data_IF_359615519786
#
_entry.id   IF_359615519786
#
_cell.length_a   1.000
_cell.length_b   1.000
_cell.length_c   1.000
_cell.angle_alpha   90.00
_cell.angle_beta   90.00
_cell.angle_gamma   90.00
#
_symmetry.space_group_name_H-M   'P 1'
#
loop_
_entity.id
_entity.type
_entity.pdbx_description
1 polymer ?
#
# COMPACT_ATOMS: atom_id res chain seq x y z
N UNK A 1 -9.33 36.66 -17.26
CA UNK A 1 -10.60 36.83 -16.18
C UNK A 1 -10.73 35.44 -15.61
N UNK A 2 -10.47 34.92 -14.54
CA UNK A 2 -10.54 33.74 -13.43
C UNK A 2 -11.93 33.50 -13.44
N UNK A 3 -12.18 32.14 -13.76
CA UNK A 3 -13.27 31.36 -13.60
C UNK A 3 -12.76 29.95 -13.35
N UNK A 4 -13.17 29.63 -12.31
CA UNK A 4 -12.73 28.04 -11.36
C UNK A 4 -12.65 26.99 -12.26
N UNK A 5 -12.22 26.15 -11.98
CA UNK A 5 -12.13 24.23 -12.42
C UNK A 5 -12.78 24.08 -11.51
N UNK A 6 -14.11 23.41 -11.03
CA UNK A 6 -14.08 22.43 -10.39
C UNK A 6 -13.00 21.59 -10.44
N UNK A 7 -13.13 20.92 -8.66
CA UNK A 7 -12.26 19.59 -7.87
C UNK A 7 -13.12 18.67 -8.48
N UNK A 8 -12.79 17.88 -9.42
CA UNK A 8 -13.47 16.19 -9.09
C UNK A 8 -13.21 15.77 -7.60
N UNK A 9 -14.53 15.22 -7.11
CA UNK A 9 -14.01 14.31 -6.00
C UNK A 9 -14.04 12.93 -5.75
N UNK A 10 -12.56 12.28 -6.50
CA UNK A 10 -11.99 11.31 -6.01
C UNK A 10 -10.84 11.29 -7.20
N UNK A 11 -9.70 11.24 -6.19
CA UNK A 11 -8.56 11.30 -6.71
C UNK A 11 -8.31 10.59 -8.57
N UNK A 12 -7.29 11.18 -9.10
CA UNK A 12 -7.16 11.19 -10.33
C UNK A 12 -5.99 10.70 -10.59
N UNK A 13 -6.16 9.08 -10.63
CA UNK A 13 -4.91 8.17 -11.41
C UNK A 13 -4.26 8.30 -12.29
N UNK A 14 -5.13 8.65 -13.29
CA UNK A 14 -4.59 9.12 -14.83
C UNK A 14 -3.10 9.59 -14.80
N UNK A 15 -3.14 10.72 -13.89
CA UNK A 15 -1.94 11.68 -13.76
C UNK A 15 -0.58 11.24 -12.92
N UNK A 16 -1.22 10.85 -11.95
CA UNK A 16 -0.45 9.81 -10.71
C UNK A 16 0.68 8.87 -11.90
N UNK A 17 -0.30 8.02 -12.86
CA UNK A 17 0.36 6.42 -13.69
C UNK A 17 1.46 7.65 -14.77
N UNK A 18 1.06 8.81 -15.21
CA UNK A 18 1.96 8.90 -16.18
C UNK A 18 3.63 9.86 -16.04
N UNK A 19 3.46 9.67 -14.69
CA UNK A 19 4.94 10.41 -13.84
C UNK A 19 5.58 9.53 -13.37
N UNK A 20 6.44 8.72 -13.55
CA UNK A 20 7.71 8.01 -12.71
C UNK A 20 7.96 8.49 -11.59
N UNK A 21 7.10 9.67 -11.15
CA UNK A 21 7.41 10.82 -9.85
C UNK A 21 7.00 9.86 -8.36
N UNK A 22 6.74 8.64 -8.51
CA UNK A 22 6.21 8.19 -7.25
C UNK A 22 7.57 8.22 -6.36
N UNK A 23 7.22 9.03 -5.04
CA UNK A 23 8.75 9.37 -4.17
C UNK A 23 9.59 7.50 -4.36
N UNK A 24 10.31 7.82 -4.71
CA UNK A 24 11.70 6.46 -4.43
C UNK A 24 11.61 6.32 -3.28
N UNK A 25 10.62 4.87 -3.18
CA UNK A 25 9.93 4.28 -1.67
C UNK A 25 9.31 2.75 -1.60
N UNK A 26 9.61 1.64 -2.72
CA UNK A 26 9.37 0.68 -1.93
C UNK A 26 10.03 0.47 -0.97
N UNK A 27 11.12 1.26 -0.20
CA UNK A 27 12.32 0.92 0.63
C UNK A 27 11.60 1.17 2.17
N UNK A 28 10.61 1.76 2.23
CA UNK A 28 9.93 1.59 3.47
C UNK A 28 9.30 0.01 4.36
N UNK A 29 9.89 0.12 5.29
CA UNK A 29 9.52 -1.55 5.80
C UNK A 29 9.21 -0.60 7.18
N UNK A 30 7.94 -0.35 7.39
CA UNK A 30 7.09 -0.07 8.77
C UNK A 30 6.94 -1.28 9.17
N UNK A 31 7.58 -1.57 10.66
CA UNK A 31 7.68 -2.85 11.93
C UNK A 31 6.41 -2.78 13.03
N UNK A 32 5.58 -1.32 13.04
CA UNK A 32 5.05 -1.52 13.63
C UNK A 32 3.82 -0.79 13.27
N UNK A 33 2.48 -1.01 13.61
CA UNK A 33 1.43 -0.10 13.54
C UNK A 33 1.37 1.09 13.91
N UNK A 34 1.14 2.21 12.82
CA UNK A 34 0.91 3.49 13.67
C UNK A 34 -0.54 4.26 14.67
N UNK A 35 -1.60 3.45 14.67
CA UNK A 35 -2.68 3.52 15.39
C UNK A 35 -1.99 3.03 16.82
N UNK A 36 -1.90 1.81 17.04
CA UNK A 36 -1.60 1.03 18.38
C UNK A 36 0.34 1.28 18.69
N UNK A 37 0.81 1.77 17.97
CA UNK A 37 2.36 1.40 17.84
C UNK A 37 2.52 0.35 18.30
N UNK A 38 2.06 -0.94 18.59
CA UNK A 38 2.56 -2.25 18.33
C UNK A 38 3.56 -3.06 17.57
N UNK A 39 4.32 -3.67 17.51
CA UNK A 39 5.40 -4.15 16.64
C UNK A 39 4.35 -5.09 15.40
N UNK A 40 4.71 -5.28 14.21
CA UNK A 40 4.03 -6.21 13.69
C UNK A 40 4.96 -7.61 13.69
N UNK A 41 4.47 -8.66 13.16
CA UNK A 41 4.96 -9.96 13.50
C UNK A 41 5.51 -9.84 12.38
N UNK A 42 7.11 -10.93 12.43
CA UNK A 42 8.24 -10.58 11.25
C UNK A 42 7.51 -11.60 10.01
N UNK A 43 7.43 -11.07 8.97
CA UNK A 43 6.83 -11.85 7.77
C UNK A 43 7.50 -13.24 7.69
N UNK A 44 6.10 -14.16 7.01
CA UNK A 44 6.32 -15.36 6.87
C UNK A 44 6.36 -16.06 5.48
N UNK A 45 6.04 -14.41 4.78
CA UNK A 45 6.09 -15.11 3.34
C UNK A 45 7.37 -13.74 3.07
N UNK A 46 7.98 -14.23 1.75
CA UNK A 46 9.14 -13.44 1.10
C UNK A 46 8.28 -11.83 0.49
N UNK A 47 8.95 -11.09 0.89
CA UNK A 47 8.61 -9.59 0.12
C UNK A 47 8.74 -9.44 -1.27
N UNK A 48 7.43 -9.34 -1.84
CA UNK A 48 7.25 -8.92 -3.00
C UNK A 48 8.57 -8.18 -3.76
N UNK A 49 9.05 -8.56 -5.35
CA UNK A 49 9.74 -7.57 -5.58
C UNK A 49 8.68 -6.59 -6.12
N UNK A 50 9.74 -5.30 -6.53
CA UNK A 50 8.37 -4.32 -6.88
C UNK A 50 7.29 -4.35 -7.83
N UNK A 51 8.00 -5.10 -9.08
CA UNK A 51 6.81 -6.06 -9.73
C UNK A 51 5.80 -6.65 -9.31
N UNK A 52 5.98 -7.58 -8.83
CA UNK A 52 4.81 -7.93 -8.16
C UNK A 52 4.02 -7.56 -7.11
N UNK A 53 4.66 -6.24 -6.51
CA UNK A 53 4.09 -5.69 -5.74
C UNK A 53 3.09 -4.98 -6.29
N UNK A 54 3.38 -4.00 -7.95
CA UNK A 54 2.57 -3.47 -8.44
C UNK A 54 1.45 -4.54 -9.40
N UNK A 55 1.82 -5.41 -9.19
CA UNK A 55 0.18 -6.44 -9.93
C UNK A 55 -0.45 -6.61 -8.61
N UNK A 56 -0.13 -6.98 -7.52
CA UNK A 56 -1.13 -6.74 -6.41
C UNK A 56 -1.64 -5.79 -6.14
N UNK A 57 -1.03 -4.52 -6.26
CA UNK A 57 -1.83 -2.94 -6.17
C UNK A 57 -2.81 -3.10 -7.45
N UNK A 58 -2.65 -3.49 -8.85
CA UNK A 58 -3.56 -2.80 -10.17
C UNK A 58 -4.35 -4.36 -9.63
N UNK A 59 -4.52 -5.09 -9.62
CA UNK A 59 -5.46 -5.99 -9.49
C UNK A 59 -6.53 -5.81 -7.96
N UNK A 60 -5.71 -5.23 -7.29
CA UNK A 60 -6.70 -5.29 -6.12
C UNK A 60 -6.57 -6.50 -4.64
N UNK A 61 -5.34 -7.29 -4.95
CA UNK A 61 -5.51 -8.85 -4.60
C UNK A 61 -3.86 -8.19 -3.76
N UNK A 62 -4.21 -8.02 -2.32
CA UNK A 62 -2.80 -7.34 -1.38
C UNK A 62 -2.88 -8.44 -0.07
N UNK A 63 -2.30 -9.66 -0.15
CA UNK A 63 -2.19 -10.20 0.78
C UNK A 63 -1.47 -9.86 1.83
N UNK A 64 -1.72 -10.53 3.12
CA UNK A 64 -0.91 -10.02 4.17
C UNK A 64 0.33 -10.96 3.83
N UNK A 65 1.28 -10.34 5.22
CA UNK A 65 2.78 -10.95 5.05
C UNK A 65 3.07 -12.20 5.67
N UNK A 66 1.82 -13.08 6.35
CA UNK A 66 1.71 -14.27 6.42
C UNK A 66 1.08 -15.24 5.42
N UNK A 67 0.32 -14.24 4.35
CA UNK A 67 -0.32 -15.01 3.07
C UNK A 67 -1.63 -15.28 3.48
N UNK A 68 -2.26 -14.15 4.25
CA UNK A 68 -3.85 -14.51 4.22
C UNK A 68 -4.43 -13.40 3.46
N UNK A 69 -5.59 -13.87 3.32
CA UNK A 69 -6.24 -12.87 2.48
C UNK A 69 -7.46 -11.83 2.93
N UNK A 70 -7.08 -10.55 2.79
CA UNK A 70 -7.61 -9.25 3.43
C UNK A 70 -7.46 -8.33 2.71
N UNK A 71 -8.30 -7.31 3.20
CA UNK A 71 -8.02 -6.06 2.44
C UNK A 71 -7.02 -5.50 2.35
N UNK A 72 -6.61 -4.80 1.16
CA UNK A 72 -5.41 -3.74 0.99
C UNK A 72 -5.22 -3.50 1.92
N UNK A 73 -5.76 -2.58 2.93
CA UNK A 73 -5.59 -1.43 3.69
C UNK A 73 -5.40 -2.48 5.48
N UNK A 74 -5.82 -3.62 5.33
CA UNK A 74 -6.00 -4.59 6.26
C UNK A 74 -4.63 -5.23 7.14
N UNK A 75 -5.10 -5.66 8.33
CA UNK A 75 -4.50 -6.63 8.93
C UNK A 75 -5.02 -7.90 9.12
N UNK A 76 -4.65 -9.26 9.48
CA UNK A 76 -5.07 -10.23 9.31
C UNK A 76 -5.29 -10.78 10.85
N UNK A 77 -6.00 -11.57 11.31
CA UNK A 77 -6.01 -11.93 12.60
C UNK A 77 -5.23 -12.75 13.26
N UNK A 78 -4.65 -13.08 12.48
CA UNK A 78 -2.65 -12.69 13.41
C UNK A 78 -2.00 -12.09 13.62
N UNK A 79 -2.65 -10.33 13.51
CA UNK A 79 -1.67 -9.46 13.24
C UNK A 79 -0.91 -8.98 12.68
N UNK A 80 -0.44 -9.64 11.10
CA UNK A 80 -0.02 -9.71 10.13
C UNK A 80 -0.28 -8.21 8.98
N UNK A 81 0.09 -7.14 8.58
CA UNK A 81 -0.23 -6.20 8.05
C UNK A 81 -0.37 -6.94 6.78
N UNK A 82 -1.13 -6.07 5.70
CA UNK A 82 -0.62 -6.47 4.22
C UNK A 82 0.78 -5.82 3.87
N UNK A 83 1.44 -6.26 2.61
CA UNK A 83 2.45 -5.93 2.15
C UNK A 83 1.92 -4.20 1.82
N UNK A 84 1.72 -3.61 1.13
CA UNK A 84 0.75 -2.35 0.98
C UNK A 84 1.04 -1.72 2.82
N UNK A 85 0.77 -2.16 3.46
CA UNK A 85 0.56 -1.09 4.72
C UNK A 85 2.05 -1.50 5.23
N UNK A 86 2.32 -2.75 5.21
CA UNK A 86 4.07 -2.42 5.54
C UNK A 86 4.80 -1.85 4.99
N UNK A 87 4.96 -1.46 3.63
CA UNK A 87 5.42 -0.59 2.64
C UNK A 87 5.39 0.81 2.85
N UNK A 88 4.08 1.37 3.80
CA UNK A 88 3.90 2.77 4.01
C UNK A 88 3.35 3.10 2.58
N UNK A 89 2.24 2.57 2.12
CA UNK A 89 1.41 3.15 0.95
C UNK A 89 -0.14 3.00 1.12
N UNK A 90 -0.06 2.79 2.06
CA UNK A 90 -1.73 2.86 1.95
C UNK A 90 -2.50 2.93 3.91
#
# INVERSE_FOLDING_TARGET
MSGLLPLPPFFDWSRAMQARDFPQGLTRDITHDEETSLLYPEPTTEKPSEEEFWDMLFDGACPATDGCEVEPDGACPHGHPTWPRRMGLV
#
